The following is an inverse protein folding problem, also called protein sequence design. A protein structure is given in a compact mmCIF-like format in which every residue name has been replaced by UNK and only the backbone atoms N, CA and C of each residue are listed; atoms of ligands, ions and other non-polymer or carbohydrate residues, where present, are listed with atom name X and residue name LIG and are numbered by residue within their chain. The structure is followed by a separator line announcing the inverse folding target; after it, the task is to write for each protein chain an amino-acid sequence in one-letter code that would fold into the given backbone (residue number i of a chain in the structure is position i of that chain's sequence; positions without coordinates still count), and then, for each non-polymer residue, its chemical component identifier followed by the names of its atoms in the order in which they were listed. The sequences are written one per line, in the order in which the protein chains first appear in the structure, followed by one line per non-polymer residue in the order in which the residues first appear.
data_IF_095526431276
#
_entry.id   IF_095526431276
#
_cell.length_a   1.000
_cell.length_b   1.000
_cell.length_c   1.000
_cell.angle_alpha   90.00
_cell.angle_beta   90.00
_cell.angle_gamma   90.00
#
_symmetry.space_group_name_H-M   'P 1'
#
loop_
_entity.id
_entity.type
_entity.pdbx_description
1 polymer ?
#
# COMPACT_ATOMS: atom_id res chain seq x y z
N UNK A 1 16.63 10.44 46.48
CA UNK A 1 17.14 9.74 44.88
C UNK A 1 16.13 10.22 44.54
N UNK A 2 15.80 10.92 43.11
CA UNK A 2 15.18 10.91 42.94
C UNK A 2 15.08 9.77 41.25
N UNK A 3 14.15 8.97 41.07
CA UNK A 3 14.49 7.87 39.96
C UNK A 3 13.72 8.50 38.55
N UNK A 4 14.55 8.60 37.57
CA UNK A 4 14.57 9.06 36.60
C UNK A 4 13.79 7.71 35.63
N UNK A 5 12.73 8.13 35.88
CA UNK A 5 11.99 6.96 34.71
C UNK A 5 12.23 7.36 33.22
N UNK A 6 13.15 6.76 32.34
CA UNK A 6 13.13 6.45 30.95
C UNK A 6 12.11 6.77 30.55
N UNK A 7 11.45 7.63 29.99
CA UNK A 7 10.18 7.78 29.01
C UNK A 7 10.76 7.22 27.88
N UNK A 8 10.45 5.94 27.52
CA UNK A 8 10.40 5.57 26.39
C UNK A 8 9.62 5.88 25.05
N UNK A 9 10.44 6.68 24.41
CA UNK A 9 9.57 7.58 23.24
C UNK A 9 8.84 6.52 22.63
N UNK A 10 7.27 6.70 22.68
CA UNK A 10 6.54 6.08 21.58
C UNK A 10 7.14 5.60 20.45
N UNK A 11 7.31 4.99 19.65
CA UNK A 11 7.41 4.75 18.15
C UNK A 11 6.59 5.88 17.48
N UNK A 12 7.77 6.82 16.47
CA UNK A 12 7.62 8.07 16.00
C UNK A 12 6.37 7.23 15.15
N UNK A 13 5.02 7.86 15.59
CA UNK A 13 4.01 7.92 14.52
C UNK A 13 4.35 7.32 12.97
N UNK A 14 4.29 5.83 12.80
CA UNK A 14 3.94 5.79 11.31
C UNK A 14 3.36 6.58 10.43
N UNK A 15 4.07 7.49 9.66
CA UNK A 15 3.25 8.11 8.68
C UNK A 15 2.75 7.06 7.83
N UNK A 16 1.50 6.38 8.63
CA UNK A 16 1.02 5.68 7.56
C UNK A 16 0.45 5.96 5.97
N UNK A 17 0.54 5.54 4.95
CA UNK A 17 -0.36 6.24 3.47
C UNK A 17 -1.16 5.89 3.80
N UNK A 18 -2.78 6.75 3.97
CA UNK A 18 -3.68 6.43 3.79
C UNK A 18 -4.30 5.88 2.09
N UNK A 19 -4.86 4.62 2.14
CA UNK A 19 -5.53 4.40 0.83
C UNK A 19 -4.39 3.85 -0.23
N UNK A 20 -3.48 3.27 0.81
CA UNK A 20 -2.31 3.13 0.00
C UNK A 20 -2.32 1.53 -0.72
N UNK A 21 -3.25 0.71 -0.86
CA UNK A 21 -3.56 -0.76 -1.80
C UNK A 21 -4.58 0.13 -2.46
N UNK A 22 -5.50 0.92 -2.43
CA UNK A 22 -6.54 1.42 -3.17
C UNK A 22 -5.64 2.12 -4.26
N UNK A 23 -4.26 3.31 -4.06
CA UNK A 23 -3.95 3.83 -5.36
C UNK A 23 -3.02 2.76 -6.24
N UNK A 24 -2.48 1.80 -5.29
CA UNK A 24 -2.03 0.47 -5.62
C UNK A 24 -2.82 -0.33 -6.85
N UNK A 25 -3.90 -0.49 -6.66
CA UNK A 25 -5.01 -1.01 -7.59
C UNK A 25 -5.21 -0.23 -8.63
N UNK A 26 -5.46 1.25 -8.27
CA UNK A 26 -5.80 2.22 -9.40
C UNK A 26 -4.56 2.34 -10.29
N UNK A 27 -3.38 2.32 -10.14
CA UNK A 27 -2.29 2.10 -10.94
C UNK A 27 -2.26 0.89 -11.92
N UNK A 28 -2.42 -0.44 -10.61
CA UNK A 28 -2.51 -2.03 -12.33
C UNK A 28 -3.75 -1.56 -12.78
N UNK A 29 -4.68 -1.06 -12.67
CA UNK A 29 -5.65 -0.82 -13.50
C UNK A 29 -5.38 0.01 -14.44
N UNK A 30 -4.99 1.25 -14.43
CA UNK A 30 -5.16 2.26 -15.69
C UNK A 30 -3.77 1.80 -15.96
N UNK A 31 -2.94 0.66 -15.65
CA UNK A 31 -1.64 0.51 -16.51
C UNK A 31 -2.33 -0.94 -17.47
N UNK A 32 -2.86 -1.82 -17.31
CA UNK A 32 -3.56 -2.77 -17.65
C UNK A 32 -2.91 -3.76 -18.14
N UNK A 33 -1.81 -3.95 -17.38
CA UNK A 33 0.17 -4.76 -17.27
C UNK A 33 0.04 -4.86 -16.39
N UNK A 34 0.95 -6.30 -16.00
CA UNK A 34 1.72 -6.55 -14.88
C UNK A 34 2.80 -5.34 -14.52
N UNK A 35 2.87 -4.99 -13.28
CA UNK A 35 4.36 -4.05 -12.97
C UNK A 35 4.93 -4.50 -11.80
N UNK A 36 6.04 -4.24 -11.90
CA UNK A 36 7.34 -4.37 -10.89
C UNK A 36 6.57 -3.82 -9.70
N UNK A 37 7.36 -4.05 -8.43
CA UNK A 37 7.45 -3.17 -7.16
C UNK A 37 8.32 -2.03 -7.71
N UNK A 38 9.20 -2.09 -8.10
CA UNK A 38 10.39 -1.03 -8.38
C UNK A 38 9.62 0.04 -8.95
N UNK A 39 8.38 -0.52 -10.20
CA UNK A 39 7.98 0.55 -10.88
C UNK A 39 6.60 1.30 -10.21
N UNK A 40 6.25 0.34 -10.01
CA UNK A 40 5.13 0.91 -8.58
C UNK A 40 5.58 1.73 -7.60
N UNK A 41 6.42 1.46 -7.06
CA UNK A 41 7.61 2.39 -6.62
C UNK A 41 7.61 3.89 -7.09
N UNK A 42 8.47 3.84 -8.09
CA UNK A 42 8.14 4.79 -8.87
C UNK A 42 6.98 6.00 -9.57
N UNK A 43 6.32 5.40 -9.49
CA UNK A 43 4.82 5.76 -10.07
C UNK A 43 4.08 6.57 -8.60
N UNK A 44 4.03 5.68 -7.52
CA UNK A 44 3.38 5.80 -6.22
C UNK A 44 4.18 7.00 -5.65
N UNK A 45 5.77 6.47 -5.71
CA UNK A 45 6.72 8.08 -5.07
C UNK A 45 6.39 9.18 -5.64
N UNK A 46 6.26 9.27 -7.31
CA UNK A 46 5.29 10.94 -8.30
C UNK A 46 3.98 11.07 -7.11
N UNK A 47 3.52 10.36 -7.22
CA UNK A 47 1.66 10.32 -6.75
C UNK A 47 1.85 11.27 -5.28
N UNK A 48 2.22 10.40 -4.42
CA UNK A 48 2.34 10.84 -2.83
C UNK A 48 3.83 11.89 -2.84
N UNK A 49 4.91 12.06 -4.04
CA UNK A 49 5.80 13.04 -3.12
C UNK A 49 6.46 12.16 -2.20
N UNK A 50 6.74 11.15 -2.44
CA UNK A 50 7.82 10.32 -1.10
C UNK A 50 8.52 9.32 -1.68
N UNK A 51 9.86 9.71 -1.40
CA UNK A 51 10.88 8.69 -2.22
C UNK A 51 11.37 7.65 -0.72
N UNK A 52 11.11 8.03 0.15
CA UNK A 52 11.85 7.33 1.59
C UNK A 52 11.49 5.69 1.96
N UNK A 53 12.65 5.38 2.14
CA UNK A 53 12.76 4.08 2.82
C UNK A 53 11.00 2.93 3.44
N UNK A 54 10.38 3.88 4.40
CA UNK A 54 9.32 3.83 5.26
C UNK A 54 8.36 3.55 4.26
N UNK A 55 7.98 3.98 3.16
CA UNK A 55 6.99 4.53 2.03
C UNK A 55 7.42 3.31 1.20
N UNK A 56 8.69 3.13 0.86
CA UNK A 56 8.78 1.72 -0.12
C UNK A 56 8.07 0.40 0.71
N UNK A 57 8.98 0.23 2.04
CA UNK A 57 7.92 -0.84 3.04
C UNK A 57 6.49 -1.16 2.41
N UNK A 58 5.88 0.25 3.19
CA UNK A 58 4.09 -0.03 3.36
C UNK A 58 4.07 -0.21 1.89
N UNK A 59 4.35 0.14 0.57
CA UNK A 59 4.30 -0.14 -0.37
C UNK A 59 4.26 -1.96 -0.60
N UNK A 60 5.59 -2.62 -0.03
CA UNK A 60 5.83 -3.77 -0.20
C UNK A 60 4.78 -4.69 0.38
N UNK A 61 4.13 -4.22 1.80
CA UNK A 61 3.39 -4.88 2.95
C UNK A 61 1.88 -4.98 2.23
N UNK A 62 1.93 -3.71 1.99
CA UNK A 62 0.42 -3.39 0.93
C UNK A 62 0.34 -4.61 -0.48
N UNK A 63 1.49 -4.61 -0.92
CA UNK A 63 1.21 -6.21 -2.54
C UNK A 63 1.84 -7.40 -1.61
N UNK A 64 1.82 -7.47 -0.39
CA UNK A 64 1.77 -9.00 0.03
C UNK A 64 0.93 -9.09 0.53
N UNK A 65 -0.14 -8.57 1.42
CA UNK A 65 -1.73 -8.49 1.91
C UNK A 65 -2.47 -8.28 0.74
N UNK A 66 -2.27 -7.72 -0.35
CA UNK A 66 -3.09 -7.97 -1.72
C UNK A 66 -2.98 -9.36 -2.37
N UNK A 67 -2.03 -9.58 -2.34
CA UNK A 67 -1.73 -11.09 -2.98
C UNK A 67 -2.36 -12.22 -1.78
N UNK A 68 -1.89 -11.93 -0.63
CA UNK A 68 -2.57 -12.70 0.54
C UNK A 68 -4.37 -12.68 0.81
N UNK A 69 -4.98 -11.40 0.47
CA UNK A 69 -6.21 -11.22 -0.09
C UNK A 69 -6.63 -11.75 -0.92
N UNK A 70 -6.36 -12.15 -2.26
CA UNK A 70 -6.23 -12.61 -3.47
C UNK A 70 -6.94 -11.67 -4.22
N UNK A 71 -6.26 -10.46 -4.20
CA UNK A 71 -6.85 -9.28 -5.41
C UNK A 71 -5.84 -9.20 -5.83
N UNK A 72 -4.75 -8.85 -5.56
CA UNK A 72 -3.39 -9.28 -6.19
C UNK A 72 -3.18 -10.35 -6.49
N UNK A 73 -2.43 -10.74 -7.77
CA UNK A 73 -1.86 -12.08 -8.73
C UNK A 73 -0.30 -11.47 -8.53
N UNK A 74 0.77 -12.38 -7.99
CA UNK A 74 2.19 -12.00 -8.37
C UNK A 74 2.74 -13.03 -9.12
N UNK A 75 3.47 -12.99 -9.96
CA UNK A 75 4.00 -13.84 -11.23
C UNK A 75 5.34 -13.18 -11.04
N UNK A 76 6.54 -14.08 -10.30
CA UNK A 76 7.92 -13.55 -10.13
C UNK A 76 7.83 -12.32 -9.24
N UNK A 77 8.09 -11.54 -9.75
CA UNK A 77 8.41 -10.10 -9.79
C UNK A 77 7.60 -9.04 -10.01
N UNK A 78 6.30 -9.24 -10.83
CA UNK A 78 5.01 -8.65 -11.23
C UNK A 78 4.12 -8.89 -10.39
N UNK A 79 3.12 -7.81 -9.94
CA UNK A 79 1.99 -7.65 -9.66
C UNK A 79 0.69 -7.36 -10.81
N UNK A 80 -0.14 -7.41 -10.54
CA UNK A 80 -1.38 -7.73 -10.81
C UNK A 80 -2.41 -7.79 -10.50
N UNK A 81 -3.59 -7.20 -11.39
CA UNK A 81 -5.29 -7.23 -10.70
C UNK A 81 -5.49 -8.85 -10.92
N UNK A 82 -6.38 -9.05 -10.04
CA UNK A 82 -7.32 -10.39 -9.96
C UNK A 82 -8.25 -10.38 -10.37
N UNK A 83 -8.54 -10.19 -12.00
CA UNK A 83 -10.06 -9.36 -12.90
C UNK A 83 -11.01 -9.96 -12.30
N UNK A 84 -11.54 -11.12 -10.96
CA UNK A 84 -12.68 -11.78 -10.46
C UNK A 84 -13.88 -10.82 -9.50
N UNK A 85 -12.41 -10.32 -8.63
CA UNK A 85 -12.55 -8.86 -7.48
C UNK A 85 -12.36 -7.52 -7.67
N UNK A 86 -12.20 -7.38 -8.78
CA UNK A 86 -11.53 -6.12 -8.62
C UNK A 86 -13.28 -5.26 -8.68
N UNK A 87 -14.40 -5.42 -8.97
CA UNK A 87 -15.47 -4.24 -9.05
C UNK A 87 -15.58 -4.41 -7.49
N UNK A 88 -16.09 -5.91 -7.56
CA UNK A 88 -16.55 -6.01 -5.57
C UNK A 88 -16.10 -5.25 -4.84
N UNK A 89 -14.20 -5.39 -4.77
CA UNK A 89 -13.44 -4.50 -4.03
C UNK A 89 -13.83 -2.97 -3.85
N UNK A 90 -13.31 -2.68 -5.35
CA UNK A 90 -13.85 -1.12 -5.55
C UNK A 90 -14.42 -0.54 -4.85
N UNK A 91 -15.86 -1.57 -5.24
CA UNK A 91 -17.63 -1.01 -4.36
C UNK A 91 -16.96 -0.92 -2.67
N UNK A 92 -16.61 -1.94 -2.07
CA UNK A 92 -16.24 -1.94 -0.71
C UNK A 92 -15.42 -0.84 -0.22
N UNK A 93 -14.41 -0.41 -1.03
CA UNK A 93 -13.59 0.50 -0.81
C UNK A 93 -13.72 1.76 -0.65
N UNK A 94 -15.21 2.08 -1.25
CA UNK A 94 -15.44 3.09 -1.99
C UNK A 94 -16.89 4.08 -1.05
N UNK A 95 -16.64 2.29 0.01
CA UNK A 95 -17.77 2.87 1.40
C UNK A 95 -17.11 3.90 2.54
N UNK A 96 -16.34 4.77 2.38
CA UNK A 96 -16.07 6.00 3.37
C UNK A 96 -17.01 5.48 4.44
N UNK A 97 -16.74 5.60 5.56
CA UNK A 97 -18.19 5.36 6.38
C UNK A 97 -18.37 6.98 6.71
N UNK A 98 -19.44 7.15 6.80
CA UNK A 98 -19.98 8.25 6.28
C UNK A 98 -20.72 9.22 7.52
N UNK A 99 -20.22 10.38 8.07
CA UNK A 99 -20.19 11.45 8.50
C UNK A 99 -19.05 11.81 9.12
#
# INVERSE_FOLDING_TARGET
MPVTYRTRTLPQQRNLVPNLLRSILHVLEEAHRPMSETELNSVLGIQYRRNDPEFYRQVQINLRDGVEYGILKRQRNHFSLRSRRLGELMSTLGSSPNQ
#
